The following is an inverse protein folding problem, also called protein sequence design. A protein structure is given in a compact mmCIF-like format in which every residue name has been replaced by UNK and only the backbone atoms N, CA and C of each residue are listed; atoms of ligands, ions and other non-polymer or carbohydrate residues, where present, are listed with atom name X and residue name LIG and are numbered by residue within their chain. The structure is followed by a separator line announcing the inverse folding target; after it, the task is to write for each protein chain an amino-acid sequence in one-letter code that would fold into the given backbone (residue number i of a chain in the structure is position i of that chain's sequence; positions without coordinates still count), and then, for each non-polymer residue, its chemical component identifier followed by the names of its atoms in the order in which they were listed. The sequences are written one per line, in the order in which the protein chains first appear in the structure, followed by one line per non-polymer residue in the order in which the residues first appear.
data_IF_147360282364
#
_entry.id   IF_147360282364
#
_cell.length_a   1.000
_cell.length_b   1.000
_cell.length_c   1.000
_cell.angle_alpha   90.00
_cell.angle_beta   90.00
_cell.angle_gamma   90.00
#
_symmetry.space_group_name_H-M   'P 1'
#
loop_
_entity.id
_entity.type
_entity.pdbx_description
1 polymer ?
#
# COMPACT_ATOMS: atom_id res chain seq x y z
N UNK A 1 9.38 -25.99 -80.60
CA UNK A 1 8.60 -26.72 -79.51
C UNK A 1 8.79 -25.33 -79.00
N UNK A 2 7.61 -24.32 -78.82
CA UNK A 2 6.61 -24.60 -78.75
C UNK A 2 6.44 -25.02 -77.28
N UNK A 3 5.36 -24.56 -76.48
CA UNK A 3 4.45 -23.21 -76.82
C UNK A 3 3.94 -22.59 -75.57
N UNK A 4 3.34 -21.46 -75.43
CA UNK A 4 2.60 -20.94 -75.04
C UNK A 4 1.90 -21.14 -73.55
N UNK A 5 1.10 -20.41 -72.48
CA UNK A 5 1.01 -19.14 -72.32
C UNK A 5 -0.17 -19.28 -71.40
N UNK A 6 -0.42 -17.55 -70.53
CA UNK A 6 -1.38 -17.35 -70.01
C UNK A 6 -0.87 -16.85 -68.18
N UNK A 7 -1.98 -15.18 -68.43
CA UNK A 7 -1.59 -14.60 -67.22
C UNK A 7 -3.37 -13.85 -66.98
N UNK A 8 -3.20 -13.05 -66.28
CA UNK A 8 -4.67 -13.06 -64.47
C UNK A 8 -5.72 -12.60 -64.56
N UNK A 9 -6.54 -12.62 -64.09
CA UNK A 9 -8.15 -11.92 -63.64
C UNK A 9 -8.05 -11.88 -62.20
N UNK A 10 -8.57 -10.96 -61.29
CA UNK A 10 -9.57 -9.51 -61.49
C UNK A 10 -10.45 -10.17 -60.55
N UNK A 11 -11.12 -8.95 -60.00
CA UNK A 11 -11.93 -8.90 -58.55
C UNK A 11 -13.50 -9.08 -59.28
N UNK A 12 -14.56 -8.78 -58.74
CA UNK A 12 -15.43 -7.76 -58.45
C UNK A 12 -16.01 -7.07 -57.08
N UNK A 13 -16.32 -6.46 -57.69
CA UNK A 13 -17.17 -5.65 -56.51
C UNK A 13 -18.66 -5.50 -56.40
N UNK A 14 -19.46 -5.01 -55.22
CA UNK A 14 -20.34 -4.67 -54.72
C UNK A 14 -21.89 -5.37 -55.38
N UNK A 15 -22.83 -5.51 -54.24
CA UNK A 15 -23.81 -4.34 -54.40
C UNK A 15 -25.00 -4.81 -53.10
N UNK A 16 -25.86 -3.33 -53.15
CA UNK A 16 -26.63 -3.68 -51.92
C UNK A 16 -27.88 -3.55 -52.62
N UNK A 17 -28.86 -4.16 -51.46
CA UNK A 17 -30.53 -3.83 -51.75
C UNK A 17 -31.34 -4.03 -50.64
N UNK A 18 -32.49 -3.88 -50.13
CA UNK A 18 -33.16 -3.08 -49.29
C UNK A 18 -34.09 -3.24 -48.98
N UNK A 19 -34.60 -3.43 -47.67
CA UNK A 19 -36.20 -3.37 -47.16
C UNK A 19 -36.84 -4.64 -47.06
N UNK A 20 -37.60 -4.45 -45.51
CA UNK A 20 -39.25 -4.43 -45.44
C UNK A 20 -39.64 -5.72 -44.48
N UNK A 21 -40.50 -5.59 -43.40
CA UNK A 21 -41.28 -6.40 -42.65
C UNK A 21 -40.56 -6.95 -41.68
N UNK A 22 -41.39 -7.43 -40.70
CA UNK A 22 -42.57 -7.65 -39.89
C UNK A 22 -42.68 -7.03 -38.30
N UNK A 23 -43.95 -6.83 -37.97
CA UNK A 23 -44.52 -6.52 -36.39
C UNK A 23 -44.94 -7.83 -35.44
N UNK A 24 -44.47 -7.20 -34.14
CA UNK A 24 -45.52 -7.91 -33.25
C UNK A 24 -44.92 -7.53 -32.29
N UNK A 25 -45.97 -6.00 -31.44
CA UNK A 25 -46.98 -6.42 -30.21
C UNK A 25 -46.73 -6.77 -29.04
N UNK A 26 -46.53 -5.83 -28.32
CA UNK A 26 -46.28 -6.04 -27.07
C UNK A 26 -47.52 -4.66 -26.55
N UNK A 27 -48.46 -5.05 -25.31
CA UNK A 27 -49.45 -4.65 -25.44
C UNK A 27 -49.26 -3.24 -24.01
N UNK A 28 -50.24 -2.25 -23.82
CA UNK A 28 -50.27 -1.09 -22.71
C UNK A 28 -51.03 -1.60 -22.02
N UNK A 29 -51.30 -1.13 -20.68
CA UNK A 29 -51.95 -0.94 -19.92
C UNK A 29 -51.82 0.06 -18.81
N UNK A 30 -52.60 0.87 -18.04
CA UNK A 30 -52.11 2.03 -17.71
C UNK A 30 -52.76 1.79 -16.19
N UNK A 31 -52.10 3.00 -15.38
CA UNK A 31 -53.14 3.66 -14.30
C UNK A 31 -54.18 3.46 -13.91
N UNK A 32 -54.69 3.04 -12.71
CA UNK A 32 -55.51 4.94 -11.94
C UNK A 32 -54.68 5.01 -10.36
N UNK A 33 -54.90 6.43 -10.47
CA UNK A 33 -54.59 7.03 -9.04
C UNK A 33 -55.51 7.19 -7.99
N UNK A 34 -55.09 7.30 -6.66
CA UNK A 34 -55.94 8.04 -5.51
C UNK A 34 -54.44 7.36 -4.29
N UNK A 35 -54.35 8.01 -3.36
CA UNK A 35 -54.32 9.68 -3.27
C UNK A 35 -54.74 9.83 -1.62
N UNK A 36 -54.27 10.14 -0.82
CA UNK A 36 -54.46 10.95 0.67
C UNK A 36 -53.24 11.15 1.56
N UNK A 37 -53.48 12.86 1.70
CA UNK A 37 -52.41 13.65 3.07
C UNK A 37 -51.69 12.35 4.13
N UNK A 38 -50.94 13.54 4.31
CA UNK A 38 -49.96 13.86 5.27
C UNK A 38 -50.90 13.59 6.25
N UNK A 39 -49.89 13.97 8.24
CA UNK A 39 -49.74 14.81 8.68
C UNK A 39 -48.55 14.91 9.63
N UNK A 40 -47.83 16.25 9.85
CA UNK A 40 -47.11 16.59 11.05
C UNK A 40 -46.92 16.30 12.06
N UNK A 41 -46.19 16.22 12.88
CA UNK A 41 -45.92 17.23 13.52
C UNK A 41 -44.58 18.01 13.88
N UNK A 42 -44.64 19.27 14.48
CA UNK A 42 -43.59 20.20 14.75
C UNK A 42 -43.89 19.82 16.26
N UNK A 43 -42.38 20.19 17.10
CA UNK A 43 -41.51 21.13 17.06
C UNK A 43 -40.60 21.30 18.33
N UNK A 44 -39.31 21.22 18.78
CA UNK A 44 -39.10 21.70 20.45
C UNK A 44 -37.68 20.88 20.54
N UNK A 45 -36.63 21.76 20.81
CA UNK A 45 -36.39 22.83 20.81
C UNK A 45 -35.29 22.98 22.12
N UNK A 46 -33.92 23.42 22.22
CA UNK A 46 -33.10 23.53 22.68
C UNK A 46 -31.69 24.29 22.42
N UNK A 47 -30.40 24.93 22.06
CA UNK A 47 -29.63 25.39 21.88
C UNK A 47 -28.37 24.75 23.16
N UNK A 48 -27.55 24.56 23.22
CA UNK A 48 -26.17 25.22 23.88
C UNK A 48 -25.33 25.50 22.67
N UNK A 49 -24.60 26.72 22.67
CA UNK A 49 -23.87 27.53 23.17
C UNK A 49 -22.39 26.96 22.89
N UNK A 50 -21.83 27.69 22.52
CA UNK A 50 -20.50 27.86 22.31
C UNK A 50 -18.95 26.94 23.00
N UNK A 51 -18.40 26.50 23.12
CA UNK A 51 -17.40 26.26 24.07
C UNK A 51 -15.78 25.71 22.93
N UNK A 52 -15.31 26.68 22.36
CA UNK A 52 -13.89 26.75 22.13
C UNK A 52 -12.97 25.66 22.50
N UNK A 53 -12.77 24.78 22.02
CA UNK A 53 -11.55 23.69 22.85
C UNK A 53 -10.72 23.31 21.56
N UNK A 54 -9.29 23.85 21.46
CA UNK A 54 -8.25 23.74 20.73
C UNK A 54 -7.78 22.63 20.71
N UNK A 55 -7.85 21.51 19.87
CA UNK A 55 -7.69 20.08 20.30
C UNK A 55 -6.48 20.26 18.74
N UNK A 56 -5.74 20.37 18.88
CA UNK A 56 -4.25 19.83 17.97
C UNK A 56 -4.12 18.19 17.63
N UNK A 57 -5.33 17.69 16.78
CA UNK A 57 -5.38 16.75 16.41
C UNK A 57 -4.29 16.01 14.87
N UNK A 58 -3.15 15.93 15.58
CA UNK A 58 -1.90 15.69 15.18
C UNK A 58 -2.56 13.97 14.22
N UNK A 59 -2.60 13.63 13.23
CA UNK A 59 -2.80 12.46 12.66
C UNK A 59 -1.60 11.43 12.71
N UNK A 60 -1.54 10.55 13.85
CA UNK A 60 -0.27 10.10 14.37
C UNK A 60 -0.46 8.05 13.56
N UNK A 61 -0.11 8.40 12.23
CA UNK A 61 0.35 7.05 11.13
C UNK A 61 1.51 6.27 11.87
N UNK A 62 1.67 5.38 12.99
CA UNK A 62 2.37 4.31 13.01
C UNK A 62 4.18 4.66 13.04
N UNK A 63 4.24 5.55 14.19
CA UNK A 63 6.00 4.93 14.68
C UNK A 63 5.85 4.25 15.56
N UNK A 64 6.11 3.16 15.01
CA UNK A 64 6.53 2.26 16.20
C UNK A 64 6.78 0.99 15.38
N UNK A 65 8.01 0.40 15.76
CA UNK A 65 8.76 -0.55 15.10
C UNK A 65 8.24 -1.71 16.41
N UNK A 66 7.93 -2.99 15.76
CA UNK A 66 7.97 -4.25 16.78
C UNK A 66 9.45 -3.87 17.62
N UNK A 67 9.23 -4.22 18.98
CA UNK A 67 10.61 -4.30 19.92
C UNK A 67 11.16 -6.06 20.08
N UNK A 68 12.43 -5.84 19.05
CA UNK A 68 13.08 -7.05 19.38
C UNK A 68 13.14 -7.51 20.84
N UNK A 69 12.86 -8.73 21.39
CA UNK A 69 13.39 -9.12 22.72
C UNK A 69 14.95 -9.12 22.95
N UNK A 70 15.23 -8.15 23.65
CA UNK A 70 16.97 -7.74 23.80
C UNK A 70 17.28 -8.98 25.12
N UNK A 71 18.33 -9.53 25.04
CA UNK A 71 18.67 -10.52 26.09
C UNK A 71 19.42 -9.26 27.39
N UNK A 72 18.53 -9.91 28.70
CA UNK A 72 19.45 -9.40 30.10
C UNK A 72 20.61 -9.92 30.16
N UNK A 73 22.14 -9.16 30.36
CA UNK A 73 23.18 -9.79 31.63
C UNK A 73 23.90 -8.61 31.32
N UNK A 74 24.45 -8.19 32.90
CA UNK A 74 25.57 -7.39 33.24
C UNK A 74 25.62 -5.76 32.71
N UNK A 75 26.33 -5.01 32.82
CA UNK A 75 26.10 -5.11 34.44
C UNK A 75 27.30 -3.87 35.66
N UNK A 76 27.53 -2.79 35.51
CA UNK A 76 28.28 -1.89 36.04
C UNK A 76 27.37 -0.46 35.55
N UNK A 77 27.30 0.59 36.79
CA UNK A 77 27.60 1.14 37.75
C UNK A 77 29.02 2.50 37.02
N UNK A 78 28.57 3.62 36.93
CA UNK A 78 28.51 4.30 37.79
C UNK A 78 28.27 5.91 37.92
N UNK A 79 27.69 7.04 38.62
CA UNK A 79 27.32 8.07 38.37
C UNK A 79 26.71 8.93 37.96
N UNK A 80 25.41 9.56 38.09
CA UNK A 80 24.84 10.72 38.82
C UNK A 80 25.79 11.72 39.01
N UNK A 81 25.02 13.11 38.48
CA UNK A 81 24.93 14.33 39.34
C UNK A 81 23.83 14.82 38.89
N UNK A 82 22.99 16.05 39.45
CA UNK A 82 22.23 16.44 39.06
C UNK A 82 22.44 18.22 38.88
N UNK A 83 21.81 18.84 38.64
CA UNK A 83 21.89 20.16 38.63
C UNK A 83 21.67 21.01 36.97
N UNK A 84 20.21 21.59 36.71
CA UNK A 84 19.49 22.76 37.48
C UNK A 84 19.58 23.70 37.32
N UNK A 85 18.38 25.01 36.93
CA UNK A 85 18.85 26.30 36.97
C UNK A 85 19.17 27.03 35.69
N UNK A 86 18.51 27.83 34.80
CA UNK A 86 17.94 28.88 34.76
C UNK A 86 18.60 30.12 34.88
N UNK A 87 18.61 30.88 33.53
CA UNK A 87 17.90 32.12 33.36
C UNK A 87 18.33 33.28 33.51
N UNK A 88 18.64 34.34 32.73
CA UNK A 88 18.68 35.45 33.06
C UNK A 88 19.73 36.10 31.78
N UNK A 89 19.47 36.88 30.61
CA UNK A 89 19.00 38.18 30.72
C UNK A 89 19.93 39.47 30.22
N UNK A 90 19.89 39.77 29.05
CA UNK A 90 20.58 41.07 28.27
C UNK A 90 20.76 42.55 29.15
N UNK A 91 21.56 43.26 28.89
CA UNK A 91 21.40 45.05 28.75
C UNK A 91 22.37 45.10 27.39
N UNK A 92 21.76 45.83 26.82
CA UNK A 92 22.65 46.11 25.51
C UNK A 92 23.28 47.56 26.09
N UNK A 93 24.09 47.83 25.77
CA UNK A 93 24.61 49.10 25.47
C UNK A 93 25.42 49.86 24.31
N UNK A 94 24.99 50.76 23.32
CA UNK A 94 25.69 51.92 22.89
C UNK A 94 26.60 52.80 23.51
N UNK A 95 28.09 53.33 22.51
CA UNK A 95 28.31 53.49 21.35
C UNK A 95 29.45 54.16 21.38
N UNK A 96 30.39 54.28 20.17
CA UNK A 96 31.14 55.28 19.76
C UNK A 96 32.16 55.04 20.38
N UNK A 97 33.81 54.76 19.60
CA UNK A 97 35.62 55.23 19.26
C UNK A 97 35.80 55.29 18.44
N UNK A 98 36.37 56.21 17.26
CA UNK A 98 37.30 55.93 16.24
C UNK A 98 38.43 57.70 16.44
N UNK A 99 39.43 57.47 15.58
CA UNK A 99 40.07 56.96 14.63
C UNK A 99 41.74 56.48 15.61
N UNK A 100 42.86 56.33 15.46
CA UNK A 100 43.55 56.50 14.10
C UNK A 100 43.76 55.66 13.19
N UNK A 101 44.47 55.90 12.04
CA UNK A 101 45.60 55.24 11.38
C UNK A 101 46.95 55.02 11.53
N UNK A 102 47.52 54.07 11.34
CA UNK A 102 49.00 53.43 11.62
C UNK A 102 49.41 52.93 10.67
N UNK A 103 50.50 52.85 9.70
CA UNK A 103 51.03 52.56 8.17
C UNK A 103 51.92 50.94 8.80
N UNK A 104 51.92 50.10 8.09
CA UNK A 104 52.89 48.67 7.97
C UNK A 104 52.42 48.00 8.62
N UNK A 105 52.60 46.44 8.50
CA UNK A 105 53.38 45.78 7.34
C UNK A 105 52.67 44.68 6.35
N UNK A 106 52.87 44.51 5.30
CA UNK A 106 52.40 43.44 4.64
C UNK A 106 53.14 42.05 5.02
N UNK A 107 52.38 41.11 5.50
CA UNK A 107 52.60 39.88 6.09
C UNK A 107 51.92 39.13 4.80
N UNK A 108 52.10 37.76 4.06
CA UNK A 108 51.84 37.81 2.82
C UNK A 108 50.81 36.68 3.17
N UNK A 109 49.11 36.89 3.14
CA UNK A 109 48.08 36.03 3.45
C UNK A 109 48.52 34.83 2.37
N UNK A 110 48.36 33.60 3.46
CA UNK A 110 48.50 32.37 3.36
C UNK A 110 47.17 32.07 2.37
N UNK A 111 47.20 31.03 1.28
CA UNK A 111 46.01 30.59 0.69
C UNK A 111 44.94 30.30 1.60
N UNK A 112 44.01 30.97 1.60
CA UNK A 112 42.81 30.25 2.16
C UNK A 112 41.92 29.24 0.84
N UNK A 113 41.94 28.13 1.19
CA UNK A 113 41.40 27.13 0.45
C UNK A 113 39.65 28.01 -0.28
N UNK A 114 39.81 28.73 -1.43
CA UNK A 114 38.46 28.74 -1.87
C UNK A 114 37.40 27.87 -2.00
N UNK A 115 36.19 28.14 -0.94
CA UNK A 115 35.70 26.77 -1.17
C UNK A 115 34.62 26.81 -2.67
N UNK A 116 35.19 26.33 -3.35
CA UNK A 116 34.86 26.01 -4.73
C UNK A 116 33.27 25.24 -4.25
N UNK A 117 32.18 26.51 -4.55
CA UNK A 117 30.98 26.00 -5.24
C UNK A 117 31.16 25.30 -5.75
N UNK A 118 30.52 24.07 -6.21
CA UNK A 118 30.58 23.05 -6.83
C UNK A 118 29.59 23.60 -8.04
N UNK A 119 30.21 23.55 -9.56
CA UNK A 119 29.06 24.09 -10.85
C UNK A 119 28.33 23.45 -10.52
N UNK A 120 27.46 23.98 -10.64
CA UNK A 120 25.85 23.51 -11.21
C UNK A 120 25.61 22.56 -12.34
N UNK A 121 25.12 21.15 -11.80
CA UNK A 121 25.48 20.64 -13.19
C UNK A 121 24.74 20.40 -13.93
N UNK A 122 25.34 20.31 -15.69
CA UNK A 122 25.10 20.60 -16.60
C UNK A 122 23.49 20.48 -17.13
N UNK A 123 22.19 21.10 -17.93
CA UNK A 123 20.83 20.98 -18.12
C UNK A 123 20.82 19.17 -18.38
N UNK A 124 22.02 18.68 -19.33
CA UNK A 124 22.01 17.41 -19.73
C UNK A 124 22.24 16.31 -18.89
N UNK A 125 22.81 16.83 -17.57
CA UNK A 125 23.17 15.39 -16.90
C UNK A 125 22.11 15.50 -15.65
N UNK A 126 21.44 16.58 -16.04
CA UNK A 126 20.04 16.63 -14.90
C UNK A 126 18.96 15.83 -15.93
N UNK A 127 19.16 16.39 -17.39
CA UNK A 127 17.88 15.13 -17.94
C UNK A 127 18.38 14.07 -18.18
N UNK A 128 19.45 13.45 -17.68
CA UNK A 128 19.88 11.94 -17.90
C UNK A 128 20.20 11.10 -16.46
N UNK A 129 20.14 12.08 -15.19
CA UNK A 129 20.52 11.16 -14.38
C UNK A 129 19.11 11.16 -13.75
N UNK A 130 19.10 9.72 -12.85
CA UNK A 130 18.16 9.29 -12.82
C UNK A 130 17.70 9.92 -11.24
N UNK A 131 16.17 9.98 -10.79
CA UNK A 131 15.90 10.76 -9.70
C UNK A 131 14.22 10.42 -9.41
N UNK A 132 13.78 10.90 -8.16
CA UNK A 132 12.12 10.11 -7.70
C UNK A 132 11.53 11.80 -7.99
N UNK A 133 10.48 11.56 -9.12
CA UNK A 133 9.30 12.10 -8.80
C UNK A 133 8.45 11.73 -8.39
N UNK A 134 8.03 12.23 -7.24
CA UNK A 134 6.21 12.10 -6.34
C UNK A 134 5.38 12.61 -6.44
N UNK A 135 4.38 12.55 -6.37
CA UNK A 135 3.29 13.22 -6.28
C UNK A 135 1.82 12.41 -5.18
N UNK A 136 1.05 13.33 -4.92
CA UNK A 136 -0.46 13.04 -4.26
C UNK A 136 -1.37 13.44 -4.98
N UNK A 137 -2.27 12.49 -5.30
CA UNK A 137 -2.92 12.47 -6.75
C UNK A 137 -4.83 12.31 -5.49
N UNK A 138 -5.21 13.68 -5.43
CA UNK A 138 -5.97 13.23 -4.36
C UNK A 138 -7.04 13.12 -5.03
N UNK A 139 -8.30 12.25 -4.53
CA UNK A 139 -9.26 11.74 -5.06
C UNK A 139 -11.20 11.91 -5.01
N UNK A 140 -11.20 12.93 -4.10
CA UNK A 140 -12.24 13.29 -3.27
C UNK A 140 -13.12 12.76 -2.78
N UNK A 141 -12.51 11.09 -2.26
CA UNK A 141 -13.32 10.01 -1.75
C UNK A 141 -11.88 8.41 -1.56
N UNK A 142 -12.45 7.59 -0.96
CA UNK A 142 -12.06 6.39 -0.64
C UNK A 142 -12.41 5.46 -2.20
N UNK A 143 -13.58 5.99 -2.54
CA UNK A 143 -14.54 4.97 -3.52
C UNK A 143 -14.03 5.09 -5.20
N UNK A 144 -13.56 6.88 -5.57
CA UNK A 144 -12.69 6.80 -6.56
C UNK A 144 -11.48 6.38 -6.71
N UNK A 145 -10.74 6.01 -5.27
CA UNK A 145 -9.22 5.11 -5.68
C UNK A 145 -8.83 4.09 -6.15
N UNK A 146 -10.08 3.11 -6.40
CA UNK A 146 -10.01 2.25 -7.17
C UNK A 146 -9.97 2.44 -9.03
N UNK A 147 -10.76 3.39 -9.42
CA UNK A 147 -11.17 3.91 -10.84
C UNK A 147 -9.62 4.73 -10.88
N UNK A 148 -9.07 5.41 -9.55
CA UNK A 148 -7.82 5.81 -10.28
C UNK A 148 -6.49 4.43 -10.54
N UNK A 149 -6.64 4.02 -9.75
CA UNK A 149 -6.10 2.76 -10.26
C UNK A 149 -6.26 1.75 -11.23
N UNK A 150 -7.53 1.17 -11.45
CA UNK A 150 -7.25 0.88 -12.45
C UNK A 150 -7.82 1.47 -13.93
N UNK A 151 -7.84 2.61 -14.31
CA UNK A 151 -8.39 3.66 -15.52
C UNK A 151 -7.05 4.52 -15.51
N UNK A 152 -6.53 5.46 -14.63
CA UNK A 152 -5.83 6.63 -14.74
C UNK A 152 -4.05 6.10 -14.41
N UNK A 153 -3.73 5.43 -13.57
CA UNK A 153 -2.49 5.02 -13.63
C UNK A 153 -2.02 3.59 -14.73
N UNK A 154 -2.55 3.01 -15.36
CA UNK A 154 -1.66 2.30 -16.38
C UNK A 154 -1.66 2.98 -17.37
N UNK A 155 -2.52 3.71 -18.40
CA UNK A 155 -1.25 4.46 -19.31
C UNK A 155 -0.72 5.56 -18.92
N UNK A 156 -0.80 6.24 -17.89
CA UNK A 156 0.63 7.12 -17.43
C UNK A 156 1.93 6.31 -16.99
N UNK A 157 1.65 5.22 -16.57
CA UNK A 157 2.77 4.13 -16.30
C UNK A 157 3.06 3.72 -17.29
N UNK A 158 2.75 3.23 -18.19
CA UNK A 158 3.05 2.70 -19.43
C UNK A 158 3.94 3.76 -20.36
N UNK A 159 3.49 5.10 -20.15
CA UNK A 159 4.15 6.05 -21.03
C UNK A 159 5.60 6.88 -20.45
N UNK A 160 5.68 6.40 -18.70
CA UNK A 160 6.68 6.90 -18.43
C UNK A 160 7.53 5.73 -18.60
N UNK A 161 7.43 4.33 -18.64
CA UNK A 161 8.01 3.41 -18.59
C UNK A 161 8.61 3.12 -20.14
N UNK A 162 7.65 3.75 -21.01
CA UNK A 162 8.44 3.91 -23.00
C UNK A 162 9.71 5.10 -22.84
N UNK A 163 9.45 6.16 -21.93
CA UNK A 163 10.20 7.01 -21.38
C UNK A 163 11.42 6.63 -20.94
N UNK A 164 11.61 5.81 -20.37
CA UNK A 164 12.97 5.43 -19.46
C UNK A 164 13.10 5.13 -17.97
N UNK A 165 11.35 5.38 -17.35
CA UNK A 165 11.45 5.15 -15.88
C UNK A 165 11.83 3.91 -15.71
N UNK A 166 12.13 3.40 -14.44
CA UNK A 166 12.92 2.41 -14.37
C UNK A 166 12.68 1.53 -12.84
N UNK A 167 11.97 2.46 -12.36
CA UNK A 167 10.91 1.96 -11.13
C UNK A 167 9.54 2.73 -11.05
N UNK A 168 8.84 2.47 -9.85
CA UNK A 168 7.30 3.07 -9.94
C UNK A 168 6.53 1.99 -9.07
N UNK A 169 5.98 3.09 -7.84
CA UNK A 169 5.13 2.45 -7.07
C UNK A 169 3.82 3.43 -6.68
N UNK A 170 2.89 3.07 -5.82
CA UNK A 170 2.06 3.71 -5.87
C UNK A 170 1.83 3.06 -3.99
N UNK A 171 1.04 4.05 -3.39
CA UNK A 171 0.20 3.88 -1.70
C UNK A 171 -0.85 4.76 -1.93
N UNK A 172 -2.09 3.82 -1.14
CA UNK A 172 -3.31 4.79 -0.83
C UNK A 172 -3.00 5.05 0.25
N UNK A 173 -3.15 6.26 0.83
CA UNK A 173 -3.50 7.56 2.03
C UNK A 173 -4.13 7.91 2.18
N UNK A 174 -4.54 8.59 3.70
CA UNK A 174 -5.11 9.77 3.79
C UNK A 174 -3.99 10.33 4.71
N UNK A 175 -4.71 12.05 4.69
CA UNK A 175 -4.12 13.21 5.40
C UNK A 175 -5.26 14.62 5.17
N UNK A 176 -4.99 15.60 6.30
CA UNK A 176 -5.91 16.51 6.77
C UNK A 176 -6.40 16.97 5.26
N UNK A 177 -5.98 16.67 3.89
CA UNK A 177 -6.77 17.12 2.84
C UNK A 177 -7.61 15.97 2.10
N UNK A 178 -7.16 14.87 2.89
CA UNK A 178 -8.26 13.67 2.16
C UNK A 178 -7.88 12.43 1.70
N UNK A 179 -8.42 11.21 1.61
CA UNK A 179 -7.85 10.08 0.54
C UNK A 179 -6.90 10.28 -0.85
N UNK A 180 -5.96 10.30 -0.32
CA UNK A 180 -5.03 10.12 -2.27
C UNK A 180 -4.26 8.63 -2.39
N UNK A 181 -4.06 8.51 -3.48
CA UNK A 181 -2.96 8.34 -4.07
C UNK A 181 -1.57 8.81 -4.24
N UNK A 182 -0.13 8.12 -3.34
CA UNK A 182 1.15 8.74 -3.78
C UNK A 182 1.90 7.76 -4.41
N UNK A 183 1.96 8.19 -5.54
CA UNK A 183 2.24 7.80 -6.32
C UNK A 183 4.27 8.33 -7.08
N UNK A 184 5.11 7.38 -6.71
CA UNK A 184 6.15 7.73 -7.19
C UNK A 184 7.22 7.25 -8.21
N UNK A 185 7.83 7.67 -9.13
CA UNK A 185 8.73 7.53 -10.30
C UNK A 185 9.72 7.47 -10.15
N UNK A 186 10.51 6.47 -10.53
CA UNK A 186 11.74 6.85 -10.76
C UNK A 186 12.32 6.49 -12.10
N UNK A 187 13.21 7.49 -12.67
CA UNK A 187 13.68 7.58 -13.91
C UNK A 187 14.94 8.93 -14.25
N UNK A 188 15.27 8.89 -15.36
CA UNK A 188 16.05 10.23 -15.66
C UNK A 188 15.13 11.00 -15.77
N UNK A 189 15.24 12.68 -15.38
CA UNK A 189 15.05 13.53 -15.77
C UNK A 189 14.18 13.75 -17.04
N UNK A 190 14.34 13.66 -18.38
CA UNK A 190 13.75 13.71 -19.28
C UNK A 190 12.09 13.14 -19.31
N UNK A 191 12.11 12.05 -18.42
CA UNK A 191 10.83 10.64 -18.02
C UNK A 191 9.93 11.24 -17.17
N UNK A 192 10.16 12.41 -16.33
CA UNK A 192 10.03 13.15 -14.84
C UNK A 192 9.19 14.77 -15.43
N UNK A 193 9.95 15.26 -16.43
CA UNK A 193 9.43 16.09 -16.91
C UNK A 193 8.15 16.32 -18.40
N UNK A 194 7.91 14.91 -18.26
CA UNK A 194 6.85 14.71 -19.23
C UNK A 194 5.45 14.97 -17.80
N UNK A 195 5.79 13.97 -17.12
CA UNK A 195 4.92 13.41 -15.97
C UNK A 195 4.47 15.19 -15.41
N UNK A 196 5.59 15.84 -15.37
CA UNK A 196 5.49 17.58 -15.14
C UNK A 196 4.30 18.54 -15.82
N UNK A 197 4.49 18.32 -17.09
CA UNK A 197 3.89 19.24 -18.16
C UNK A 197 2.09 18.06 -18.06
N UNK A 198 2.36 16.93 -17.81
CA UNK A 198 0.74 16.44 -18.07
C UNK A 198 0.00 16.88 -16.51
N UNK A 199 0.44 16.96 -15.50
CA UNK A 199 -0.19 17.77 -13.97
C UNK A 199 -1.29 18.06 -14.61
N UNK A 200 -1.71 19.29 -15.30
CA UNK A 200 -3.07 20.10 -15.59
C UNK A 200 -4.06 18.73 -15.88
N UNK A 201 -3.52 17.95 -16.96
CA UNK A 201 -4.78 17.40 -17.47
C UNK A 201 -4.53 16.01 -16.42
N UNK A 202 -3.70 15.56 -15.56
CA UNK A 202 -3.90 14.57 -14.69
C UNK A 202 -5.09 15.49 -13.59
N UNK A 203 -4.99 16.55 -13.24
CA UNK A 203 -5.64 17.15 -12.37
C UNK A 203 -7.16 17.33 -13.06
N UNK A 204 -7.40 17.67 -14.04
CA UNK A 204 -8.99 17.39 -14.80
C UNK A 204 -9.08 15.80 -15.00
N UNK A 205 -8.67 15.01 -15.15
CA UNK A 205 -9.04 13.12 -15.08
C UNK A 205 -9.44 13.39 -13.67
N UNK A 206 -8.73 13.60 -12.70
CA UNK A 206 -8.79 12.98 -11.23
C UNK A 206 -10.53 13.76 -11.14
N UNK A 207 -10.67 15.40 -11.31
CA UNK A 207 -12.32 15.54 -11.11
C UNK A 207 -13.01 14.95 -11.77
N UNK A 208 -12.73 14.56 -13.12
CA UNK A 208 -13.64 13.50 -14.13
C UNK A 208 -13.84 12.36 -13.41
N UNK A 209 -12.83 11.96 -12.84
CA UNK A 209 -13.12 10.69 -11.73
C UNK A 209 -13.89 10.93 -10.91
N UNK A 210 -13.47 11.82 -10.12
CA UNK A 210 -14.40 12.33 -8.73
C UNK A 210 -15.51 12.65 -8.95
N UNK A 211 -16.11 13.08 -10.11
CA UNK A 211 -16.97 13.46 -9.89
C UNK A 211 -17.91 12.27 -10.91
N UNK A 212 -17.55 11.07 -11.10
CA UNK A 212 -18.06 10.00 -11.88
C UNK A 212 -19.06 9.41 -11.07
N UNK A 213 -20.56 8.38 -11.31
CA UNK A 213 -21.41 8.39 -10.68
C UNK A 213 -20.79 6.86 -9.90
N UNK A 214 -21.12 6.51 -8.89
CA UNK A 214 -20.75 4.85 -8.22
C UNK A 214 -21.84 4.82 -7.29
N UNK A 215 -21.57 3.38 -7.24
CA UNK A 215 -22.07 2.35 -6.05
C UNK A 215 -20.72 2.83 -4.81
N UNK A 216 -21.95 2.73 -3.41
CA UNK A 216 -20.61 2.39 -2.57
C UNK A 216 -19.81 1.96 -2.17
N UNK A 217 -19.27 2.03 -1.64
CA UNK A 217 -18.17 1.34 -1.36
C UNK A 217 -18.28 0.35 -0.31
N UNK A 218 -17.87 -1.04 -0.22
CA UNK A 218 -17.95 -2.00 0.57
C UNK A 218 -16.99 -1.65 1.38
N UNK A 219 -17.18 -1.81 3.24
CA UNK A 219 -16.56 -1.51 3.78
C UNK A 219 -16.71 -3.41 4.71
N UNK A 220 -15.80 -3.99 4.60
CA UNK A 220 -15.51 -5.36 5.59
C UNK A 220 -15.82 -5.09 6.85
N UNK A 221 -15.02 -4.38 7.90
CA UNK A 221 -14.97 -4.35 8.93
C UNK A 221 -16.32 -2.55 9.44
N UNK A 222 -17.35 -2.69 9.46
CA UNK A 222 -17.93 -1.39 10.15
C UNK A 222 -17.60 -0.20 10.90
N UNK A 223 -17.33 0.32 10.13
CA UNK A 223 -16.88 1.61 10.98
C UNK A 223 -14.81 1.59 10.75
N UNK A 224 -14.61 0.76 10.06
CA UNK A 224 -12.93 0.99 9.62
C UNK A 224 -12.54 2.31 8.82
N UNK A 225 -13.42 2.95 7.92
CA UNK A 225 -13.46 3.97 7.67
C UNK A 225 -13.62 5.42 9.02
N UNK A 226 -14.34 5.39 9.21
CA UNK A 226 -14.27 6.28 10.16
C UNK A 226 -13.46 6.07 11.50
N UNK A 227 -12.73 5.16 11.59
CA UNK A 227 -11.49 5.05 13.02
C UNK A 227 -10.50 5.63 11.98
N UNK A 228 -10.17 5.97 10.70
CA UNK A 228 -9.08 6.54 9.85
C UNK A 228 -9.38 7.60 9.61
N UNK A 229 -10.73 8.14 8.81
CA UNK A 229 -10.95 9.40 7.96
C UNK A 229 -11.18 10.83 8.52
N UNK A 230 -11.72 10.97 9.45
CA UNK A 230 -11.88 11.75 10.76
C UNK A 230 -12.83 12.44 10.04
N UNK A 231 -13.09 13.95 9.95
CA UNK A 231 -13.97 14.86 10.10
C UNK A 231 -13.65 15.32 7.68
N UNK A 232 -14.50 14.44 7.26
CA UNK A 232 -13.97 13.93 5.35
C UNK A 232 -13.80 15.67 4.93
N UNK A 233 -12.50 16.08 4.65
CA UNK A 233 -12.01 17.17 3.58
C UNK A 233 -11.94 16.09 2.48
N UNK A 234 -12.42 16.75 1.19
CA UNK A 234 -12.75 15.90 -0.10
C UNK A 234 -12.21 16.51 -1.01
N UNK A 235 -10.54 16.95 -0.54
CA UNK A 235 -9.77 17.37 -2.02
C UNK A 235 -9.64 16.57 -3.48
N UNK A 236 -9.65 17.12 -4.33
CA UNK A 236 -9.04 16.57 -5.87
C UNK A 236 -8.55 17.05 -6.35
N UNK A 237 -7.73 16.58 -6.72
CA UNK A 237 -6.71 17.09 -8.13
C UNK A 237 -5.19 16.76 -7.53
N UNK A 238 -3.42 17.15 -7.90
CA UNK A 238 -2.44 16.48 -7.65
C UNK A 238 -1.54 17.66 -6.84
N UNK A 239 -0.74 17.15 -5.96
CA UNK A 239 0.37 18.04 -5.16
C UNK A 239 1.23 17.18 -5.49
N UNK A 240 2.85 17.71 -6.32
CA UNK A 240 4.29 17.51 -6.08
C UNK A 240 4.97 17.54 -4.61
N UNK A 241 5.71 16.39 -4.41
CA UNK A 241 6.31 16.80 -3.14
C UNK A 241 7.57 15.44 -3.01
N UNK A 242 8.27 15.73 -1.96
CA UNK A 242 10.29 15.29 -2.14
C UNK A 242 9.37 14.22 -1.49
N UNK A 243 10.05 12.78 -2.14
CA UNK A 243 10.04 11.21 -1.72
C UNK A 243 11.49 11.08 -0.47
N UNK A 244 10.73 11.03 0.66
CA UNK A 244 11.70 10.63 2.17
C UNK A 244 11.27 8.78 1.76
N UNK A 245 12.65 8.10 1.83
CA UNK A 245 12.50 6.69 2.01
C UNK A 245 12.11 6.58 3.25
N UNK A 246 11.66 5.42 3.96
CA UNK A 246 11.60 4.71 4.67
C UNK A 246 12.82 4.16 5.40
N UNK A 247 13.60 4.60 5.87
CA UNK A 247 15.23 3.83 5.94
C UNK A 247 15.33 3.18 7.14
N UNK A 248 14.82 3.67 8.22
CA UNK A 248 14.91 2.93 9.60
C UNK A 248 13.78 1.62 9.65
N UNK A 249 12.66 2.03 9.05
CA UNK A 249 11.63 1.16 8.72
C UNK A 249 12.10 -0.41 7.79
N UNK A 250 12.69 -0.16 6.86
CA UNK A 250 13.57 -1.62 6.30
C UNK A 250 14.69 -1.68 6.67
N UNK A 251 15.39 -1.46 7.13
CA UNK A 251 16.35 -1.24 8.38
C UNK A 251 18.03 -0.91 7.34
N UNK A 252 17.72 0.08 6.99
CA UNK A 252 18.87 0.43 6.25
C UNK A 252 18.62 0.90 4.72
N UNK A 253 19.58 1.37 4.36
CA UNK A 253 19.29 1.21 2.30
C UNK A 253 19.60 -0.19 1.91
N UNK A 254 19.95 -0.47 1.69
CA UNK A 254 19.91 -2.20 1.35
C UNK A 254 18.62 -2.82 1.16
N UNK A 255 17.56 -2.52 2.64
CA UNK A 255 16.31 -3.11 3.12
C UNK A 255 15.42 -1.77 2.35
N UNK A 256 15.67 -0.96 2.15
CA UNK A 256 14.84 -0.15 1.51
C UNK A 256 14.95 -0.65 -0.13
N UNK A 257 16.31 -0.66 -0.91
CA UNK A 257 16.28 -0.88 -2.29
C UNK A 257 15.57 -1.94 -2.48
N UNK A 258 15.77 -3.03 -1.18
CA UNK A 258 14.72 -4.53 -1.90
C UNK A 258 13.25 -4.50 -1.54
N UNK A 259 13.13 -3.58 -1.06
CA UNK A 259 11.72 -3.31 -0.37
C UNK A 259 10.86 -2.66 -1.11
N UNK A 260 11.46 -1.58 -2.20
CA UNK A 260 10.92 -1.20 -2.97
C UNK A 260 10.97 -1.91 -4.38
N UNK A 261 11.48 -2.80 -4.65
CA UNK A 261 11.44 -3.55 -5.80
C UNK A 261 9.87 -4.75 -5.57
N UNK A 262 10.08 -5.10 -4.40
CA UNK A 262 9.10 -5.70 -3.78
C UNK A 262 7.72 -4.50 -3.85
N UNK A 263 8.04 -3.24 -3.52
CA UNK A 263 6.52 -2.43 -4.02
C UNK A 263 6.81 -1.80 -5.44
N UNK A 264 7.36 -1.84 -6.03
CA UNK A 264 6.76 -2.29 -7.52
C UNK A 264 5.93 -3.28 -8.39
N UNK A 265 6.38 -4.51 -7.42
CA UNK A 265 5.78 -5.45 -7.75
C UNK A 265 4.66 -5.90 -7.34
N UNK A 266 4.38 -5.47 -6.29
CA UNK A 266 2.68 -5.37 -5.01
C UNK A 266 2.18 -4.45 -5.93
N UNK A 267 2.86 -3.34 -6.38
CA UNK A 267 1.89 -2.50 -7.18
C UNK A 267 0.93 -2.67 -8.28
N UNK A 268 2.17 -3.41 -9.28
CA UNK A 268 1.48 -4.44 -10.41
C UNK A 268 0.36 -5.13 -10.08
N UNK A 269 0.78 -6.12 -9.28
CA UNK A 269 0.16 -7.07 -8.80
C UNK A 269 -1.28 -6.48 -8.46
N UNK A 270 -1.16 -5.36 -7.62
CA UNK A 270 -2.57 -4.54 -7.46
C UNK A 270 -3.42 -3.73 -8.39
N UNK A 271 -2.63 -3.37 -9.08
CA UNK A 271 -2.90 -2.72 -10.54
C UNK A 271 -4.34 -3.91 -11.43
N UNK A 272 -3.78 -5.38 -11.50
CA UNK A 272 -4.27 -6.12 -11.50
C UNK A 272 -5.49 -6.32 -11.13
N UNK A 273 -4.84 -6.78 -9.84
CA UNK A 273 -6.36 -7.37 -8.76
C UNK A 273 -7.31 -6.18 -7.89
N UNK A 274 -7.23 -5.15 -8.86
CA UNK A 274 -8.05 -4.42 -8.38
C UNK A 274 -9.17 -4.08 -9.88
N UNK A 275 -8.55 -3.86 -11.12
CA UNK A 275 -9.16 -4.26 -12.19
C UNK A 275 -10.27 -5.83 -12.35
N UNK A 276 -9.73 -6.70 -12.31
CA UNK A 276 -9.93 -7.81 -12.36
C UNK A 276 -11.44 -8.66 -10.97
N UNK A 277 -11.21 -7.55 -10.00
CA UNK A 277 -11.89 -8.14 -8.84
C UNK A 277 -12.29 -7.07 -7.97
N UNK A 278 -13.42 -7.17 -7.98
CA UNK A 278 -14.24 -6.14 -6.99
C UNK A 278 -14.18 -6.52 -5.26
N UNK A 279 -14.13 -5.43 -4.33
CA UNK A 279 -14.04 -5.71 -3.38
C UNK A 279 -15.56 -5.62 -2.31
N UNK A 280 -15.56 -6.65 -1.46
CA UNK A 280 -16.68 -7.09 -0.90
C UNK A 280 -17.40 -8.59 -1.83
N UNK A 281 -16.70 -8.49 -2.76
CA UNK A 281 -16.31 -9.87 -3.64
C UNK A 281 -15.53 -10.71 -3.94
N UNK A 282 -14.63 -10.68 -5.00
CA UNK A 282 -13.54 -12.43 -5.33
C UNK A 282 -12.40 -11.51 -4.44
N UNK A 283 -12.21 -9.46 -5.04
CA UNK A 283 -10.92 -8.93 -3.97
C UNK A 283 -10.76 -10.03 -3.15
N UNK A 284 -11.59 -9.89 -2.12
CA UNK A 284 -11.23 -10.40 -0.61
C UNK A 284 -10.94 -11.66 -0.70
N UNK A 285 -10.86 -12.61 -1.53
CA UNK A 285 -10.60 -14.25 -1.28
C UNK A 285 -9.40 -14.04 -1.87
N UNK A 286 -8.84 -13.17 -2.83
CA UNK A 286 -7.52 -13.12 -3.51
C UNK A 286 -6.74 -12.42 -2.34
N UNK A 287 -7.09 -11.48 -1.39
CA UNK A 287 -6.07 -10.69 -0.77
C UNK A 287 -6.18 -11.70 0.71
N UNK A 288 -7.03 -12.58 1.08
CA UNK A 288 -6.94 -13.53 2.18
C UNK A 288 -6.08 -14.47 1.71
N UNK A 289 -6.16 -14.88 0.31
CA UNK A 289 -4.68 -16.00 -0.64
C UNK A 289 -3.52 -15.46 -0.11
N UNK A 290 -3.67 -13.74 -0.95
CA UNK A 290 -2.14 -13.58 -0.95
C UNK A 290 -1.25 -12.91 0.64
N UNK A 291 -2.27 -12.60 1.33
CA UNK A 291 -2.40 -12.64 2.99
C UNK A 291 -1.59 -14.23 3.39
N UNK A 292 -2.28 -15.22 3.42
CA UNK A 292 -1.63 -16.64 3.49
C UNK A 292 -0.31 -17.07 2.55
N UNK A 293 0.00 -16.68 1.41
CA UNK A 293 0.99 -17.01 0.87
C UNK A 293 2.54 -16.15 0.98
N UNK A 294 2.05 -15.02 1.31
CA UNK A 294 3.67 -14.33 1.97
C UNK A 294 3.36 -14.99 3.52
N UNK A 295 3.03 -15.61 4.43
CA UNK A 295 3.20 -16.27 5.66
C UNK A 295 3.40 -17.58 5.41
N UNK A 296 3.20 -18.20 4.12
CA UNK A 296 3.35 -20.02 3.45
C UNK A 296 4.83 -19.38 3.12
N UNK A 297 5.01 -18.30 2.27
CA UNK A 297 6.36 -18.62 2.24
C UNK A 297 7.44 -17.92 3.44
N UNK A 298 7.16 -17.15 4.41
CA UNK A 298 7.67 -16.71 5.45
C UNK A 298 7.69 -17.96 6.57
N UNK A 299 7.02 -19.09 6.73
CA UNK A 299 7.32 -20.77 6.99
C UNK A 299 7.93 -21.76 6.43
N UNK A 300 7.91 -21.45 5.04
CA UNK A 300 7.65 -22.91 4.59
C UNK A 300 8.50 -22.53 3.09
N UNK A 301 9.13 -21.37 2.73
CA UNK A 301 9.56 -20.84 1.41
C UNK A 301 10.87 -22.06 1.71
N UNK A 302 11.59 -22.44 0.12
CA UNK A 302 12.22 -22.86 -0.27
C UNK A 302 13.96 -22.83 0.82
N UNK A 303 13.70 -21.52 0.50
CA UNK A 303 14.78 -20.67 1.29
C UNK A 303 14.74 -20.29 2.72
N UNK A 304 13.57 -20.72 3.27
CA UNK A 304 13.44 -20.31 4.54
C UNK A 304 14.22 -21.35 6.22
N UNK A 305 15.30 -22.39 4.96
CA UNK A 305 16.06 -23.04 5.82
C UNK A 305 17.62 -22.02 6.30
N UNK A 306 17.30 -21.40 5.11
CA UNK A 306 19.09 -20.74 5.09
C UNK A 306 18.87 -19.34 6.28
N UNK A 307 18.11 -18.91 6.58
CA UNK A 307 17.77 -17.84 7.57
C UNK A 307 17.63 -18.58 8.87
N UNK A 308 18.35 -18.60 10.06
CA UNK A 308 17.90 -19.29 11.32
C UNK A 308 16.56 -18.69 11.91
N UNK A 309 16.90 -16.95 11.76
CA UNK A 309 15.69 -15.81 12.50
C UNK A 309 14.46 -16.87 11.71
N UNK A 310 14.43 -17.16 10.64
CA UNK A 310 13.38 -17.36 9.86
C UNK A 310 12.66 -18.93 10.07
N UNK A 311 13.32 -19.44 10.55
CA UNK A 311 13.00 -21.12 11.12
C UNK A 311 12.55 -20.87 12.36
N UNK A 312 12.53 -19.75 13.64
CA UNK A 312 12.20 -19.66 14.92
C UNK A 312 11.06 -19.54 14.93
N UNK A 313 10.30 -18.77 13.96
CA UNK A 313 8.75 -18.27 14.09
C UNK A 313 7.68 -19.60 13.80
N UNK A 314 6.97 -19.44 14.78
CA UNK A 314 5.72 -20.28 14.18
C UNK A 314 4.49 -19.30 13.52
N UNK A 315 3.90 -19.56 12.29
CA UNK A 315 2.74 -19.58 11.78
C UNK A 315 1.33 -19.14 12.88
N UNK A 316 1.80 -19.48 14.36
CA UNK A 316 0.48 -18.87 15.14
C UNK A 316 0.67 -17.61 15.62
N UNK A 317 2.34 -17.15 16.04
CA UNK A 317 3.40 -15.92 16.59
C UNK A 317 3.17 -14.88 15.61
N UNK A 318 2.81 -15.32 14.12
CA UNK A 318 2.97 -14.64 13.23
C UNK A 318 1.06 -13.90 13.50
N UNK A 319 0.49 -14.91 13.37
CA UNK A 319 -0.93 -14.36 13.33
C UNK A 319 -1.80 -13.75 14.58
N UNK A 320 -0.81 -13.86 15.30
CA UNK A 320 -1.30 -13.25 16.85
C UNK A 320 -1.08 -11.99 17.00
N UNK A 321 0.82 -12.07 16.23
CA UNK A 321 0.74 -10.17 16.24
C UNK A 321 0.29 -9.58 15.18
N UNK A 322 -0.29 -9.73 13.99
CA UNK A 322 -0.93 -9.59 13.08
C UNK A 322 -2.24 -8.45 13.29
N UNK A 323 -3.05 -9.91 14.08
CA UNK A 323 -3.94 -9.15 14.80
C UNK A 323 -4.12 -8.30 15.71
N UNK A 324 -2.98 -8.48 16.90
CA UNK A 324 -3.22 -7.78 18.15
C UNK A 324 -2.62 -6.23 17.47
N UNK A 325 -1.91 -5.72 16.50
CA UNK A 325 -1.23 -5.06 16.10
C UNK A 325 -2.49 -4.23 15.05
N UNK A 326 -3.38 -4.65 14.29
CA UNK A 326 -4.42 -4.01 13.29
C UNK A 326 -5.67 -3.96 13.98
N UNK A 327 -5.73 -4.50 15.13
CA UNK A 327 -7.12 -4.30 16.16
C UNK A 327 -6.69 -3.48 17.23
N UNK A 328 -5.77 -2.75 17.50
CA UNK A 328 -5.11 -2.55 18.55
C UNK A 328 -5.22 -2.98 19.91
N UNK A 329 -5.12 -4.39 19.74
CA UNK A 329 -5.52 -5.10 21.20
C UNK A 329 -3.98 -4.40 21.55
N UNK A 330 -2.87 -4.54 21.58
CA UNK A 330 -1.66 -4.01 22.03
C UNK A 330 -1.95 -2.73 23.06
N UNK A 331 -2.55 -1.86 22.37
CA UNK A 331 -3.08 -0.39 23.39
C UNK A 331 -4.73 -0.32 23.60
N UNK A 332 -5.35 -1.59 24.20
CA UNK A 332 -6.43 -2.21 25.10
C UNK A 332 -7.41 -2.19 24.48
N UNK A 333 -7.33 -2.71 23.20
CA UNK A 333 -8.67 -2.65 21.98
C UNK A 333 -9.21 -4.17 21.77
N UNK A 334 -8.56 -4.64 22.67
CA UNK A 334 -9.06 -6.43 22.78
C UNK A 334 -10.39 -6.83 22.05
N UNK A 335 -11.18 -6.12 22.69
CA UNK A 335 -12.32 -6.11 22.32
C UNK A 335 -13.19 -6.02 20.73
N UNK A 336 -12.24 -5.80 19.84
CA UNK A 336 -12.28 -5.43 18.87
C UNK A 336 -11.80 -6.67 18.62
N UNK A 337 -11.26 -7.33 18.31
CA UNK A 337 -10.43 -8.31 18.08
C UNK A 337 -11.30 -9.72 17.89
N UNK A 338 -11.62 -9.80 19.76
CA UNK A 338 -12.62 -10.61 20.16
C UNK A 338 -13.92 -10.70 18.91
N UNK A 339 -14.30 -9.03 18.76
CA UNK A 339 -15.24 -9.55 17.74
C UNK A 339 -15.15 -9.83 16.16
N UNK A 340 -13.91 -9.65 15.67
CA UNK A 340 -13.48 -9.77 14.60
C UNK A 340 -12.96 -11.49 14.27
N UNK A 341 -12.81 -12.33 15.29
CA UNK A 341 -12.55 -13.98 15.75
C UNK A 341 -14.15 -14.54 15.73
N UNK A 342 -14.93 -13.34 16.21
CA UNK A 342 -16.12 -14.32 16.23
C UNK A 342 -16.82 -14.07 14.87
N UNK A 343 -16.70 -12.97 14.04
CA UNK A 343 -16.85 -12.53 13.18
C UNK A 343 -16.22 -13.12 11.80
N UNK A 344 -15.09 -13.76 11.78
CA UNK A 344 -14.39 -14.69 10.85
C UNK A 344 -14.76 -16.31 11.14
N UNK A 345 -15.25 -16.80 12.29
CA UNK A 345 -15.67 -17.87 12.82
C UNK A 345 -16.90 -17.98 11.86
N UNK A 346 -17.47 -17.17 12.40
CA UNK A 346 -19.33 -17.45 12.04
C UNK A 346 -19.38 -17.28 10.41
N UNK A 347 -18.26 -16.42 9.67
CA UNK A 347 -18.42 -16.33 8.14
C UNK A 347 -17.32 -17.18 7.17
N UNK A 348 -16.38 -17.64 7.93
CA UNK A 348 -15.31 -18.78 7.63
C UNK A 348 -15.58 -19.86 6.14
N UNK A 349 -16.85 -20.76 6.20
CA UNK A 349 -17.40 -21.56 5.29
C UNK A 349 -17.34 -20.76 4.01
N UNK A 350 -18.07 -19.55 4.19
CA UNK A 350 -18.60 -18.72 2.76
C UNK A 350 -17.60 -17.60 3.04
N UNK A 351 -16.54 -17.35 3.17
CA UNK A 351 -15.44 -17.06 3.01
C UNK A 351 -14.19 -17.63 2.17
N UNK A 352 -14.10 -18.93 2.89
CA UNK A 352 -13.40 -20.08 2.31
C UNK A 352 -13.87 -20.69 1.08
N UNK A 353 -14.93 -20.85 1.01
CA UNK A 353 -15.68 -21.20 -0.43
C UNK A 353 -14.92 -20.19 -1.40
N UNK A 354 -15.25 -18.40 -1.49
CA UNK A 354 -15.35 -18.14 -2.39
C UNK A 354 -13.48 -17.71 -2.54
N UNK A 355 -12.57 -17.78 -1.49
CA UNK A 355 -11.18 -18.64 -1.40
C UNK A 355 -10.83 -19.10 -2.15
N UNK A 356 -11.57 -20.50 -2.30
CA UNK A 356 -11.47 -21.88 -3.47
C UNK A 356 -11.72 -21.32 -4.77
N UNK A 357 -12.70 -20.85 -4.71
CA UNK A 357 -13.27 -20.28 -6.42
C UNK A 357 -12.25 -19.32 -7.27
N UNK A 358 -11.78 -18.57 -6.29
CA UNK A 358 -10.70 -17.14 -6.58
C UNK A 358 -9.64 -18.50 -6.91
N UNK A 359 -8.66 -19.18 -6.32
CA UNK A 359 -7.72 -19.88 -6.37
C UNK A 359 -7.54 -20.64 -7.29
N UNK A 360 -9.18 -21.37 -7.81
CA UNK A 360 -9.28 -22.11 -9.03
C UNK A 360 -8.86 -21.28 -10.50
N UNK A 361 -8.57 -19.60 -10.71
CA UNK A 361 -8.89 -19.16 -11.97
C UNK A 361 -6.98 -19.47 -12.12
N UNK A 362 -6.94 -19.41 -13.11
CA UNK A 362 -5.52 -19.70 -13.85
C UNK A 362 -4.21 -18.57 -13.37
N UNK A 363 -5.07 -17.24 -13.60
CA UNK A 363 -4.18 -16.20 -13.29
C UNK A 363 -4.00 -15.67 -11.86
N UNK A 364 -5.14 -16.01 -11.18
CA UNK A 364 -4.90 -16.13 -9.78
C UNK A 364 -4.19 -16.92 -9.49
N UNK A 365 -3.90 -18.45 -9.51
CA UNK A 365 -2.63 -19.20 -9.46
C UNK A 365 -1.56 -18.47 -10.05
N UNK A 366 -1.48 -18.36 -11.38
CA UNK A 366 -0.10 -17.44 -12.07
C UNK A 366 0.80 -16.26 -10.80
N UNK A 367 -0.35 -15.63 -10.31
CA UNK A 367 0.21 -14.00 -9.41
C UNK A 367 0.17 -14.73 -8.28
N UNK A 368 -0.38 -15.60 -7.62
CA UNK A 368 -0.63 -16.43 -6.50
C UNK A 368 1.26 -17.14 -6.08
N UNK A 369 1.47 -17.82 -6.82
CA UNK A 369 3.31 -18.57 -7.05
C UNK A 369 4.16 -17.53 -7.50
N UNK A 370 3.68 -16.09 -8.54
CA UNK A 370 5.10 -15.16 -8.21
C UNK A 370 4.99 -14.82 -7.27
N UNK A 371 4.20 -14.21 -6.68
CA UNK A 371 4.15 -13.76 -5.05
C UNK A 371 4.38 -14.32 -3.82
N UNK A 372 4.45 -15.62 -3.74
CA UNK A 372 4.81 -16.88 -3.14
C UNK A 372 6.67 -16.43 -3.37
N UNK A 373 6.83 -16.75 -4.74
CA UNK A 373 8.81 -16.72 -4.69
C UNK A 373 9.40 -15.76 -4.68
N UNK A 374 8.35 -14.19 -4.98
CA UNK A 374 8.77 -13.02 -4.77
C UNK A 374 8.92 -13.05 -3.30
N UNK A 375 8.10 -13.01 -2.40
CA UNK A 375 8.45 -13.03 -0.97
C UNK A 375 10.01 -14.17 0.01
N UNK A 376 9.90 -15.59 -0.52
CA UNK A 376 11.06 -16.05 -0.49
C UNK A 376 11.96 -15.66 -1.27
N UNK A 377 12.15 -15.07 -2.33
CA UNK A 377 13.36 -14.39 -2.69
C UNK A 377 13.56 -13.03 -2.10
N UNK A 378 13.01 -12.55 -1.51
CA UNK A 378 12.85 -11.34 -0.57
C UNK A 378 13.66 -11.42 0.69
N UNK A 379 12.80 -12.30 1.17
CA UNK A 379 13.53 -12.83 2.35
C UNK A 379 14.57 -13.51 2.76
N UNK A 380 14.91 -14.29 1.43
CA UNK A 380 16.52 -14.73 1.48
C UNK A 380 17.49 -13.57 1.47
N UNK A 381 16.96 -12.46 0.19
CA UNK A 381 18.54 -11.36 0.04
C UNK A 381 18.18 -11.06 1.12
N UNK A 382 17.17 -10.15 1.32
CA UNK A 382 17.40 -9.69 3.24
C UNK A 382 18.09 -10.42 4.36
N UNK A 383 18.01 -11.92 4.74
CA UNK A 383 18.93 -12.38 5.31
C UNK A 383 20.36 -12.52 4.57
N UNK A 384 20.73 -12.41 3.63
CA UNK A 384 21.79 -12.15 2.93
C UNK A 384 22.88 -10.76 2.74
N UNK A 385 22.20 -10.33 2.56
CA UNK A 385 22.38 -8.76 3.25
C UNK A 385 21.89 -8.39 4.70
N UNK A 386 22.20 -9.21 5.30
CA UNK A 386 22.24 -8.79 7.48
C UNK A 386 21.27 -7.86 7.39
N UNK A 387 20.15 -7.96 6.63
CA UNK A 387 19.51 -6.34 6.96
C UNK A 387 18.99 -6.33 8.42
N UNK A 388 18.97 -5.11 9.23
CA UNK A 388 18.75 -5.22 10.91
C UNK A 388 16.97 -5.46 11.15
N UNK A 389 16.02 -5.91 10.62
CA UNK A 389 15.11 -6.38 10.57
C UNK A 389 14.62 -8.06 10.74
N UNK A 390 13.63 -8.37 11.69
CA UNK A 390 13.24 -9.40 11.45
C UNK A 390 12.63 -10.01 10.34
N UNK A 391 12.65 -11.21 9.94
CA UNK A 391 11.65 -11.61 8.56
C UNK A 391 10.14 -11.51 8.88
N UNK A 392 10.04 -11.50 10.52
CA UNK A 392 8.68 -11.42 10.34
C UNK A 392 8.09 -9.97 10.61
N UNK A 393 8.89 -9.27 10.75
CA UNK A 393 9.05 -7.56 10.48
C UNK A 393 8.86 -7.40 8.77
N UNK A 394 9.74 -7.93 8.08
CA UNK A 394 9.90 -7.53 6.37
C UNK A 394 8.27 -8.55 6.04
N UNK A 395 8.38 -9.44 6.50
CA UNK A 395 7.20 -9.94 5.88
C UNK A 395 5.58 -9.02 5.93
N UNK A 396 5.73 -9.03 7.57
CA UNK A 396 4.62 -7.76 7.71
C UNK A 396 4.46 -6.53 7.74
N UNK A 397 5.11 -6.29 6.83
CA UNK A 397 5.11 -4.50 6.45
C UNK A 397 4.92 -5.08 4.88
N UNK A 398 5.24 -5.94 4.00
CA UNK A 398 5.15 -6.29 2.67
C UNK A 398 3.51 -6.79 2.59
N UNK A 399 2.84 -7.60 3.41
CA UNK A 399 1.39 -8.04 3.50
C UNK A 399 0.66 -6.77 3.76
N UNK A 400 1.00 -5.60 4.86
CA UNK A 400 0.51 -4.40 4.90
C UNK A 400 0.29 -3.66 3.89
N UNK A 401 1.63 -3.38 2.88
CA UNK A 401 1.93 -2.06 2.12
C UNK A 401 0.93 -3.18 -0.01
N UNK A 402 1.14 -4.45 0.66
CA UNK A 402 -0.03 -5.03 -0.35
C UNK A 402 -1.50 -4.54 -0.31
N UNK A 403 -1.37 -5.17 1.30
CA UNK A 403 -3.28 -4.92 1.80
C UNK A 403 -3.97 -3.11 1.19
N UNK A 404 -2.61 -2.67 1.62
CA UNK A 404 -2.93 -0.83 1.52
C UNK A 404 -3.13 -0.80 0.07
N UNK A 405 -2.76 -1.29 -1.34
CA UNK A 405 -3.18 -0.82 -2.45
C UNK A 405 -4.09 -1.91 -3.25
N UNK A 406 -4.44 -2.97 -2.37
CA UNK A 406 -5.78 -3.41 -2.80
C UNK A 406 -6.91 -2.53 -2.23
N UNK A 407 -6.59 -1.59 -1.90
CA UNK A 407 -7.82 -0.98 -1.00
C UNK A 407 -8.62 -1.69 0.34
N UNK A 408 -7.19 -2.41 1.19
CA UNK A 408 -8.26 -2.54 2.60
C UNK A 408 -7.55 -2.20 3.41
N UNK A 409 -8.45 -1.48 4.35
CA UNK A 409 -8.00 -0.93 5.73
C UNK A 409 -7.38 -1.73 6.80
N UNK A 410 -6.48 -1.32 8.13
CA UNK A 410 -5.92 -1.83 8.69
C UNK A 410 -7.07 -3.11 9.55
N UNK A 411 -8.38 -2.29 10.02
CA UNK A 411 -9.11 -3.53 10.44
C UNK A 411 -9.98 -4.28 9.78
N UNK A 412 -9.85 -4.03 8.45
CA UNK A 412 -10.25 -5.44 6.94
C UNK A 412 -8.84 -6.13 6.79
N UNK A 413 -8.05 -5.35 6.71
CA UNK A 413 -6.77 -6.58 6.85
C UNK A 413 -6.91 -7.35 8.04
N UNK A 414 -7.03 -6.99 8.92
CA UNK A 414 -6.85 -7.97 10.60
C UNK A 414 -7.93 -9.08 9.92
N UNK A 415 -9.27 -8.72 9.68
CA UNK A 415 -10.32 -9.97 9.65
C UNK A 415 -10.20 -10.77 8.19
N UNK A 416 -9.32 -10.33 7.10
CA UNK A 416 -9.04 -10.91 5.96
C UNK A 416 -7.56 -11.92 6.93
N UNK A 417 -6.79 -11.68 7.68
CA UNK A 417 -5.52 -12.00 8.16
C UNK A 417 -6.58 -13.27 9.01
N UNK A 418 -7.47 -13.11 9.66
CA UNK A 418 -7.96 -14.05 10.63
C UNK A 418 -8.05 -15.21 9.68
N UNK A 419 -8.60 -15.02 8.37
CA UNK A 419 -9.34 -16.18 7.44
C UNK A 419 -8.20 -16.70 6.84
N UNK A 420 -7.11 -16.00 6.43
CA UNK A 420 -5.89 -16.23 5.63
C UNK A 420 -5.49 -17.40 6.60
N UNK A 421 -5.10 -17.14 7.96
CA UNK A 421 -4.88 -17.81 9.17
C UNK A 421 -5.89 -19.22 8.93
N UNK A 422 -6.79 -19.15 9.31
CA UNK A 422 -7.62 -19.99 9.29
C UNK A 422 -7.62 -21.58 8.22
N UNK A 423 -7.31 -20.17 6.73
CA UNK A 423 -7.03 -21.31 5.49
C UNK A 423 -6.41 -22.39 5.52
N UNK A 424 -4.83 -21.61 6.45
CA UNK A 424 -3.31 -22.25 6.20
C UNK A 424 -3.60 -22.76 7.14
N UNK A 425 -4.80 -23.21 8.49
CA UNK A 425 -4.68 -24.30 9.13
C UNK A 425 -4.64 -26.02 9.17
N UNK A 426 -3.98 -26.78 9.19
CA UNK A 426 -4.02 -27.96 8.98
C UNK A 426 -5.25 -28.68 9.15
N UNK A 427 -6.25 -29.31 8.19
CA UNK A 427 -7.23 -30.36 8.21
C UNK A 427 -6.96 -31.06 9.71
N UNK A 428 -7.81 -31.08 10.38
CA UNK A 428 -8.29 -31.93 11.58
C UNK A 428 -7.63 -33.22 11.34
N UNK A 429 -8.14 -33.86 10.19
CA UNK A 429 -8.10 -35.05 9.36
C UNK A 429 -6.30 -35.70 9.26
N UNK A 430 -5.38 -34.34 9.45
CA UNK A 430 -4.30 -35.01 9.14
C UNK A 430 -3.16 -34.91 10.11
N UNK A 431 -3.88 -34.27 11.77
CA UNK A 431 -3.33 -34.92 12.53
C UNK A 431 -3.58 -36.35 13.09
N UNK A 432 -4.60 -36.97 13.04
CA UNK A 432 -4.48 -38.77 13.34
C UNK A 432 -3.88 -39.83 12.15
N UNK A 433 -2.84 -39.05 11.12
CA UNK A 433 -2.14 -39.94 10.44
C UNK A 433 -0.76 -39.55 10.66
N UNK A 434 -0.26 -39.25 11.97
CA UNK A 434 0.52 -38.70 12.42
C UNK A 434 0.73 -39.27 14.00
N UNK A 435 -0.13 -40.11 14.75
CA UNK A 435 0.36 -41.08 15.86
C UNK A 435 1.03 -42.05 15.57
N UNK A 436 1.80 -42.25 16.63
CA UNK A 436 3.04 -42.91 16.99
C UNK A 436 2.44 -44.38 17.02
N UNK A 437 1.61 -45.29 16.09
CA UNK A 437 1.71 -46.41 15.82
C UNK A 437 2.84 -47.13 14.93
N UNK A 438 4.26 -47.52 15.18
CA UNK A 438 4.57 -48.04 14.47
C UNK A 438 4.78 -49.80 14.28
N UNK A 439 4.37 -50.73 13.54
CA UNK A 439 3.93 -51.92 13.57
C UNK A 439 4.56 -52.70 15.03
N UNK A 440 3.82 -53.59 15.17
CA UNK A 440 4.47 -54.45 16.41
C UNK A 440 5.60 -54.89 16.49
N UNK A 441 6.64 -55.19 16.67
CA UNK A 441 7.91 -55.62 16.41
C UNK A 441 8.49 -57.31 16.67
N UNK A 442 7.85 -57.79 15.96
CA UNK A 442 7.62 -59.39 15.98
C UNK A 442 9.13 -59.70 16.24
N UNK A 443 9.56 -60.52 17.26
CA UNK A 443 10.35 -61.33 17.60
C UNK A 443 10.57 -61.81 18.76
N UNK A 444 10.91 -63.01 18.53
CA UNK A 444 10.58 -64.14 19.58
C UNK A 444 10.45 -64.58 21.08
N UNK A 445 9.87 -65.21 21.68
CA UNK A 445 10.19 -66.72 22.22
C UNK A 445 9.90 -67.77 22.28
N UNK A 446 10.23 -69.02 22.15
CA UNK A 446 9.73 -70.65 22.70
C UNK A 446 8.75 -71.17 21.67
#
# INVERSE_FOLDING_TARGET
MERAAGAPAVLPRRRRRTAAGSRTMATRARHPARGLRAPHPRASGLRPRDAQAHSRGAAQSARAAPPGRGDRRHGHRTGDHRGAAQSGAVPARRSRGRPPCGRASCLPLVDAPMITFGSAPHPDDIATTPQWWYACLYTGGMEAADDVIAGLLPPLLAEVRALGASRWFFIRYFDESGPHIRLRVFGPGRSLDRLVRTMTDLGAHLELIATAPRARQVELVPGAAAAILGSERRTVGQRVAVYEPEIDKYGGLEGVEIAEQMFEFSSELALWGVSEHEKGRSRDGLAALLLADTVGALCYGARAARWERRRSWSWRDYWMTHADWWTGARTGAAALRDRLERHASAHRHVVHERMRAVAAKPDVNAWRRRWFRAMDDYLATAGSLAVPRTPQHLAFHQNHMLMNRLGYLPREEALLGMHARDWMAPCPTEREKTGPDGPPDERTSS
#
